data_IF_552335645561
#
_entry.id   IF_552335645561
#
_cell.length_a   1.000
_cell.length_b   1.000
_cell.length_c   1.000
_cell.angle_alpha   90.00
_cell.angle_beta   90.00
_cell.angle_gamma   90.00
#
_symmetry.space_group_name_H-M   'P 1'
#
loop_
_entity.id
_entity.type
_entity.pdbx_description
1 polymer ?
#
# COMPACT_ATOMS: atom_id res chain seq x y z
N UNK A 1 -12.28 6.39 19.08
CA UNK A 1 -10.99 5.83 19.62
C UNK A 1 -11.32 4.45 18.45
N UNK A 2 -9.62 4.57 17.86
CA UNK A 2 -9.47 3.15 17.06
C UNK A 2 -9.50 2.60 17.50
N UNK A 3 -10.00 1.19 17.30
CA UNK A 3 -10.32 0.21 17.85
C UNK A 3 -9.24 -1.10 17.32
N UNK A 4 -8.20 -1.46 18.26
CA UNK A 4 -6.63 -1.90 17.68
C UNK A 4 -7.08 -3.28 17.10
N UNK A 5 -8.64 -3.88 17.28
CA UNK A 5 -8.81 -4.93 16.56
C UNK A 5 -9.75 -4.51 15.23
N UNK A 6 -9.75 -3.56 14.91
CA UNK A 6 -10.86 -3.07 13.12
C UNK A 6 -9.66 -3.57 12.46
N UNK A 7 -10.51 -4.17 11.36
CA UNK A 7 -9.26 -4.10 10.19
C UNK A 7 -8.84 -2.70 9.42
N UNK A 8 -9.68 -1.62 10.23
CA UNK A 8 -8.80 -0.26 9.59
C UNK A 8 -7.41 -0.20 10.39
N UNK A 9 -7.70 -0.22 11.75
CA UNK A 9 -6.18 -0.42 12.23
C UNK A 9 -5.40 -0.76 11.95
N UNK A 10 -4.92 -2.00 11.30
CA UNK A 10 -4.19 -3.13 10.95
C UNK A 10 -4.13 -2.32 9.61
N UNK A 11 -4.84 -2.19 8.60
CA UNK A 11 -4.54 -1.66 7.63
C UNK A 11 -3.38 0.02 7.43
N UNK A 12 -3.81 0.75 8.30
CA UNK A 12 -2.94 1.90 8.68
C UNK A 12 -1.70 1.71 8.61
N UNK A 13 -1.52 0.62 10.04
CA UNK A 13 -0.62 0.41 10.27
C UNK A 13 0.45 -0.03 9.20
N UNK A 14 0.22 -1.41 8.97
CA UNK A 14 0.75 -1.99 7.64
C UNK A 14 1.22 -1.09 6.38
N UNK A 15 0.02 0.10 6.29
CA UNK A 15 0.14 0.75 5.01
C UNK A 15 1.13 2.01 5.07
N UNK A 16 1.34 2.35 6.71
CA UNK A 16 3.18 3.12 7.27
C UNK A 16 3.89 2.56 7.03
N UNK A 17 3.77 1.64 7.60
CA UNK A 17 5.36 0.55 6.93
C UNK A 17 5.79 0.54 5.70
N UNK A 18 4.23 0.04 4.65
CA UNK A 18 4.72 -0.19 3.28
C UNK A 18 4.89 1.11 2.79
N UNK A 19 5.01 2.30 3.27
CA UNK A 19 4.79 3.42 2.40
C UNK A 19 6.72 3.87 2.68
N UNK A 20 7.25 3.53 4.03
CA UNK A 20 8.41 3.79 4.75
C UNK A 20 9.30 3.12 3.38
N UNK A 21 8.69 1.71 3.44
CA UNK A 21 9.96 0.52 2.62
C UNK A 21 9.62 0.98 1.14
N UNK A 22 8.36 1.28 0.97
CA UNK A 22 8.79 2.23 -0.65
C UNK A 22 9.33 3.34 -0.48
N UNK A 23 10.31 4.18 0.38
CA UNK A 23 10.70 5.21 0.82
C UNK A 23 12.44 4.89 0.58
N UNK A 24 12.27 3.39 1.07
CA UNK A 24 13.72 3.40 1.40
C UNK A 24 14.38 2.39 0.55
N UNK A 25 13.47 1.46 -0.22
CA UNK A 25 13.73 0.82 -1.05
C UNK A 25 14.01 0.71 -2.96
N UNK A 26 13.19 2.24 -2.72
CA UNK A 26 12.96 3.15 -3.95
C UNK A 26 13.29 2.25 -4.87
N UNK A 27 11.98 0.95 -5.28
CA UNK A 27 12.05 0.36 -6.58
C UNK A 27 12.18 0.60 -7.78
N UNK A 28 13.03 0.23 -8.65
CA UNK A 28 13.55 0.22 -9.86
C UNK A 28 11.76 0.40 -10.67
N UNK A 29 10.76 -0.33 -10.50
CA UNK A 29 10.05 0.48 -11.84
C UNK A 29 9.36 1.81 -11.45
N UNK A 30 9.50 2.47 -10.31
CA UNK A 30 8.79 3.59 -9.30
C UNK A 30 9.80 5.37 -9.23
N UNK A 31 11.38 4.52 -9.30
CA UNK A 31 12.07 5.58 -8.76
C UNK A 31 13.62 5.41 -9.78
N UNK A 32 13.40 7.11 -10.58
CA UNK A 32 15.04 7.29 -11.70
C UNK A 32 16.10 6.97 -10.75
N UNK A 33 16.85 6.53 -10.56
CA UNK A 33 18.02 6.31 -9.86
C UNK A 33 19.46 7.28 -11.08
N UNK A 34 18.86 8.03 -11.90
CA UNK A 34 19.61 8.74 -13.19
C UNK A 34 19.55 10.36 -12.61
N UNK A 35 17.83 10.45 -11.90
CA UNK A 35 17.48 11.68 -11.88
C UNK A 35 17.21 12.15 -10.39
N UNK A 36 17.39 11.38 -9.00
CA UNK A 36 17.52 11.12 -7.50
C UNK A 36 15.94 11.23 -7.48
N UNK A 37 14.97 11.01 -8.58
CA UNK A 37 13.34 11.37 -8.13
C UNK A 37 12.52 9.92 -8.48
N UNK A 38 11.50 10.20 -7.72
CA UNK A 38 10.26 9.19 -8.29
C UNK A 38 9.91 9.53 -9.40
N UNK A 39 9.84 8.65 -10.02
CA UNK A 39 8.71 8.62 -11.99
C UNK A 39 7.29 9.65 -11.90
N UNK A 40 7.32 10.16 -12.56
CA UNK A 40 6.04 10.85 -12.82
C UNK A 40 4.95 9.95 -13.58
N UNK A 41 3.73 10.36 -12.93
CA UNK A 41 2.67 9.23 -13.74
C UNK A 41 3.08 9.65 -15.13
N UNK A 42 2.63 8.85 -16.10
CA UNK A 42 2.38 8.78 -17.84
C UNK A 42 3.15 7.94 -18.54
N UNK A 43 3.09 8.04 -19.74
CA UNK A 43 3.63 7.02 -20.69
C UNK A 43 4.57 7.35 -21.63
N UNK A 44 5.52 8.76 -21.02
CA UNK A 44 6.43 9.22 -21.67
C UNK A 44 7.48 8.43 -21.23
N UNK A 45 9.14 8.64 -22.16
CA UNK A 45 10.25 8.67 -21.25
C UNK A 45 10.00 9.17 -19.97
N UNK A 46 10.86 8.15 -19.07
CA UNK A 46 11.26 8.39 -17.72
C UNK A 46 9.85 8.86 -16.65
N UNK A 47 9.06 8.32 -17.55
CA UNK A 47 7.21 8.44 -16.79
C UNK A 47 7.15 6.97 -16.18
N UNK A 48 5.80 6.88 -16.52
CA UNK A 48 5.51 5.01 -15.57
C UNK A 48 3.91 5.16 -14.75
N UNK A 49 2.92 4.30 -15.65
CA UNK A 49 1.92 4.57 -15.04
C UNK A 49 1.67 3.94 -13.46
N UNK A 50 2.94 3.12 -12.92
CA UNK A 50 2.73 2.77 -11.70
C UNK A 50 3.89 3.94 -11.07
N UNK A 51 3.12 5.36 -11.08
CA UNK A 51 4.08 6.03 -9.94
C UNK A 51 3.48 6.17 -9.00
N UNK A 52 4.25 6.26 -7.71
CA UNK A 52 4.58 6.44 -6.53
C UNK A 52 3.13 6.68 -5.72
N UNK A 53 2.21 7.85 -5.95
CA UNK A 53 0.73 8.31 -5.15
C UNK A 53 -0.34 7.30 -5.81
N UNK A 54 0.20 6.49 -7.34
CA UNK A 54 -1.09 5.49 -7.41
C UNK A 54 -0.44 4.01 -7.00
N UNK A 55 0.32 3.69 -6.64
CA UNK A 55 0.69 2.79 -6.16
C UNK A 55 0.41 2.38 -4.41
N UNK A 56 0.73 3.74 -4.31
CA UNK A 56 0.48 3.69 -2.85
C UNK A 56 -0.78 3.96 -2.52
N UNK A 57 -1.77 4.97 -3.30
CA UNK A 57 -3.60 4.43 -3.11
C UNK A 57 -3.93 2.98 -3.26
N UNK A 58 -3.39 2.30 -4.78
CA UNK A 58 -4.00 0.78 -4.44
C UNK A 58 -3.74 0.04 -3.61
N UNK A 59 -1.86 -0.23 -3.17
CA UNK A 59 -1.83 -0.67 -2.07
C UNK A 59 -2.86 -0.69 -0.77
N UNK A 60 -2.95 0.68 -0.42
CA UNK A 60 -4.08 0.78 1.14
C UNK A 60 -4.96 0.12 0.48
N UNK A 61 -5.88 0.52 -0.37
CA UNK A 61 -7.13 -0.13 -0.74
C UNK A 61 -7.14 -1.68 -1.02
N UNK A 62 -6.21 -2.15 -1.17
CA UNK A 62 -5.92 -3.51 -1.41
C UNK A 62 -5.50 -4.13 0.58
N UNK A 63 -4.60 -3.59 1.05
CA UNK A 63 -4.74 -4.06 2.25
C UNK A 63 -5.68 -3.90 2.89
N UNK A 64 -7.07 -3.02 2.95
CA UNK A 64 -7.85 -3.13 3.35
C UNK A 64 -9.23 -4.21 2.92
N UNK A 65 -9.16 -4.35 1.95
CA UNK A 65 -9.69 -5.19 1.55
C UNK A 65 -9.30 -7.05 2.14
N UNK A 66 -7.80 -7.11 2.05
CA UNK A 66 -7.20 -8.32 2.83
C UNK A 66 -7.44 -8.02 4.30
N UNK A 67 -7.68 -7.32 4.55
CA UNK A 67 -7.86 -7.56 6.07
C UNK A 67 -9.15 -7.47 6.93
N UNK A 68 -10.55 -6.95 5.84
CA UNK A 68 -11.93 -7.35 6.25
C UNK A 68 -11.91 -8.49 5.71
N UNK A 69 -11.32 -8.98 4.75
CA UNK A 69 -11.68 -10.51 4.60
C UNK A 69 -11.30 -11.09 5.52
N UNK A 70 -9.47 -11.03 6.13
CA UNK A 70 -9.78 -11.96 6.97
C UNK A 70 -10.17 -11.89 8.45
N UNK A 71 -10.94 -10.66 8.68
CA UNK A 71 -11.71 -10.29 9.94
C UNK A 71 -13.02 -11.26 9.85
N UNK A 72 -13.64 -11.11 8.40
CA UNK A 72 -14.80 -11.48 8.02
C UNK A 72 -14.42 -13.46 8.33
N UNK A 73 -13.47 -14.21 8.06
CA UNK A 73 -13.45 -15.26 8.06
C UNK A 73 -13.17 -15.93 9.49
N UNK A 74 -11.95 -14.81 10.72
CA UNK A 74 -11.82 -15.08 11.79
C UNK A 74 -13.32 -15.33 12.79
N UNK A 75 -14.20 -13.74 12.22
CA UNK A 75 -15.86 -13.98 12.91
C UNK A 75 -16.67 -15.55 12.81
N UNK A 76 -16.63 -15.82 11.20
CA UNK A 76 -17.10 -17.34 11.17
C UNK A 76 -16.66 -18.23 11.28
N UNK A 77 -15.18 -18.03 11.63
CA UNK A 77 -14.42 -19.75 12.57
C UNK A 77 -14.80 -19.58 14.10
N UNK A 78 -14.82 -18.30 14.49
CA UNK A 78 -15.26 -18.16 16.33
C UNK A 78 -16.57 -18.09 16.67
N UNK A 79 -17.77 -18.65 15.37
CA UNK A 79 -19.06 -19.06 15.68
C UNK A 79 -18.90 -20.75 15.78
N UNK A 80 -18.49 -21.30 15.29
CA UNK A 80 -18.08 -22.62 14.93
C UNK A 80 -17.57 -23.33 16.28
#
# INVERSE_FOLDING_TARGET
MIDPQSPLYNTIACYIILIILFLVLKPKFMYCEKKGRFKQFGLEENQTLFSFPIVSICSGIILYIIFAFINTITDKLAQL
#
